data_IF_392046963176
#
_entry.id   IF_392046963176
#
_cell.length_a   1.000
_cell.length_b   1.000
_cell.length_c   1.000
_cell.angle_alpha   90.00
_cell.angle_beta   90.00
_cell.angle_gamma   90.00
#
_symmetry.space_group_name_H-M   'P 1'
#
loop_
_entity.id
_entity.type
_entity.pdbx_description
1 polymer ?
#
# COMPACT_ATOMS: atom_id res chain seq x y z
N UNK A 1 -9.72 -23.37 -11.12
CA UNK A 1 -9.48 -22.59 -10.42
C UNK A 1 -9.50 -21.21 -11.49
N UNK A 2 -9.63 -20.51 -11.12
CA UNK A 2 -9.08 -19.02 -11.86
C UNK A 2 -7.99 -18.37 -10.89
N UNK A 3 -6.93 -18.38 -11.31
CA UNK A 3 -6.12 -17.58 -10.51
C UNK A 3 -6.28 -16.09 -10.45
N UNK A 4 -7.08 -16.08 -9.20
CA UNK A 4 -7.00 -14.60 -8.77
C UNK A 4 -5.70 -14.04 -8.98
N UNK A 5 -5.91 -12.47 -9.54
CA UNK A 5 -4.89 -11.72 -9.92
C UNK A 5 -4.41 -11.55 -8.30
N UNK A 6 -2.72 -11.83 -8.06
CA UNK A 6 -2.30 -11.94 -6.71
C UNK A 6 -2.08 -9.95 -6.65
N UNK A 7 -2.30 -9.76 -5.71
CA UNK A 7 -2.20 -8.29 -5.41
C UNK A 7 -1.32 -8.09 -5.48
N UNK A 8 -0.24 -7.07 -5.80
CA UNK A 8 0.99 -6.97 -6.02
C UNK A 8 1.05 -5.24 -5.48
N UNK A 9 2.32 -4.86 -5.12
CA UNK A 9 2.72 -3.04 -4.66
C UNK A 9 2.17 -2.33 -5.81
N UNK A 10 2.16 -2.88 -7.07
CA UNK A 10 2.10 -1.53 -7.91
C UNK A 10 0.38 -1.60 -7.89
N UNK A 11 -0.15 -2.41 -7.71
CA UNK A 11 -1.90 -2.65 -7.61
C UNK A 11 -1.93 -1.44 -6.08
N UNK A 12 -1.42 -1.27 -5.15
CA UNK A 12 -1.34 -1.08 -3.94
C UNK A 12 -0.97 0.59 -4.02
N UNK A 13 0.12 0.63 -5.06
CA UNK A 13 0.55 1.98 -5.13
C UNK A 13 -0.55 2.83 -5.85
N UNK A 14 -0.88 2.20 -7.03
CA UNK A 14 -1.90 2.05 -8.20
C UNK A 14 -3.68 2.55 -7.18
N UNK A 15 -3.80 2.11 -6.08
CA UNK A 15 -4.90 2.57 -5.45
C UNK A 15 -5.04 4.00 -4.84
N UNK A 16 -3.84 3.88 -3.82
CA UNK A 16 -3.83 4.69 -2.94
C UNK A 16 -3.50 6.29 -3.93
N UNK A 17 -2.34 6.17 -5.24
CA UNK A 17 -2.81 7.29 -6.37
C UNK A 17 -4.30 7.90 -6.67
N UNK A 18 -4.82 6.88 -6.83
CA UNK A 18 -6.48 6.93 -7.10
C UNK A 18 -7.39 7.75 -6.17
N UNK A 19 -6.71 7.16 -4.66
CA UNK A 19 -7.37 7.36 -3.61
C UNK A 19 -7.14 8.83 -2.86
N UNK A 20 -5.91 9.44 -3.31
CA UNK A 20 -5.26 10.55 -2.45
C UNK A 20 -4.44 11.69 -3.57
N UNK A 21 -4.27 11.00 -4.92
CA UNK A 21 -3.55 11.75 -5.75
C UNK A 21 -2.06 12.21 -5.60
N UNK A 22 -1.67 10.51 -4.70
CA UNK A 22 -0.33 10.59 -4.51
C UNK A 22 0.54 10.27 -5.44
N UNK A 23 1.46 10.59 -6.12
CA UNK A 23 2.02 10.09 -7.23
C UNK A 23 3.80 9.32 -6.36
N UNK A 24 3.72 8.11 -6.90
CA UNK A 24 4.90 7.47 -6.33
C UNK A 24 6.24 7.46 -7.67
N UNK A 25 5.66 7.88 -9.00
CA UNK A 25 6.89 7.94 -9.70
C UNK A 25 8.50 8.34 -8.99
N UNK A 26 8.36 9.22 -8.15
CA UNK A 26 9.50 10.09 -8.20
C UNK A 26 10.49 9.39 -7.17
N UNK A 27 9.86 7.74 -6.62
CA UNK A 27 10.72 7.47 -5.51
C UNK A 27 11.24 5.27 -6.09
N UNK A 28 12.11 4.67 -6.02
CA UNK A 28 12.85 4.37 -6.34
C UNK A 28 11.61 2.56 -5.29
N UNK A 29 11.26 1.60 -6.21
CA UNK A 29 10.41 0.74 -5.60
C UNK A 29 11.17 -0.30 -5.09
N UNK A 30 12.42 -0.52 -4.72
CA UNK A 30 12.65 -1.06 -3.59
C UNK A 30 12.63 -0.57 -2.10
N UNK A 31 12.48 0.69 -2.44
CA UNK A 31 12.77 1.62 -0.82
C UNK A 31 11.22 2.04 -0.44
N UNK A 32 10.28 2.05 -1.64
CA UNK A 32 8.98 2.20 -1.64
C UNK A 32 8.34 0.71 -1.04
N UNK A 33 9.04 -0.59 -1.40
CA UNK A 33 8.18 -2.06 -1.10
C UNK A 33 9.16 -2.30 0.62
N UNK A 34 10.13 -1.71 0.60
CA UNK A 34 10.78 -1.71 2.40
C UNK A 34 9.56 -1.21 3.41
N UNK A 35 9.20 -0.05 3.11
CA UNK A 35 8.67 0.70 4.16
C UNK A 35 7.00 0.83 4.11
N UNK A 36 6.70 0.35 2.68
CA UNK A 36 5.08 -0.62 2.87
C UNK A 36 5.08 -1.89 3.67
N UNK A 37 6.14 -2.73 2.94
CA UNK A 37 6.48 -4.24 4.11
C UNK A 37 5.98 -4.00 5.79
N UNK A 38 7.12 -2.84 6.07
CA UNK A 38 7.29 -2.63 7.24
C UNK A 38 5.96 -2.05 8.02
N UNK A 39 4.66 -1.11 7.12
CA UNK A 39 3.97 -0.21 7.74
C UNK A 39 2.84 -1.33 7.66
N UNK A 40 2.73 -2.68 7.02
CA UNK A 40 1.69 -3.86 6.73
C UNK A 40 1.98 -3.98 8.08
N UNK A 41 3.55 -4.95 8.20
CA UNK A 41 3.58 -5.39 9.41
C UNK A 41 3.31 -4.47 10.66
N UNK A 42 3.56 -3.38 10.83
CA UNK A 42 2.87 -2.79 12.11
C UNK A 42 1.81 -2.39 12.14
N UNK A 43 0.60 -2.71 11.12
CA UNK A 43 -0.70 -2.91 11.24
C UNK A 43 -1.11 -4.19 10.96
N UNK A 44 0.04 -5.23 11.60
CA UNK A 44 -0.68 -6.46 11.83
C UNK A 44 -1.31 -7.07 10.50
N UNK A 45 -0.55 -6.48 8.76
CA UNK A 45 -1.33 -7.32 7.83
C UNK A 45 -0.02 -8.00 7.02
N UNK A 46 -0.79 -8.95 6.32
CA UNK A 46 0.42 -10.16 5.68
C UNK A 46 0.24 -9.72 4.33
N UNK A 47 -0.81 -9.29 3.65
CA UNK A 47 -0.69 -9.12 2.04
C UNK A 47 -1.16 -8.21 1.62
N UNK A 48 -1.06 -7.63 0.19
CA UNK A 48 -1.32 -6.37 -0.15
C UNK A 48 -3.03 -6.19 -0.73
N UNK A 49 -3.83 -6.97 -0.87
CA UNK A 49 -5.15 -7.28 -1.36
C UNK A 49 -5.55 -6.70 0.59
N UNK A 50 -5.05 -7.38 1.71
CA UNK A 50 -5.86 -7.30 3.36
C UNK A 50 -5.41 -5.59 3.53
N UNK A 51 -4.24 -5.26 2.89
CA UNK A 51 -3.78 -3.98 3.26
C UNK A 51 -5.12 -3.24 2.53
N UNK A 52 -5.36 -2.96 1.03
CA UNK A 52 -6.41 -2.09 0.41
C UNK A 52 -7.31 -2.16 1.31
N UNK A 53 -8.22 -3.12 1.71
CA UNK A 53 -9.55 -3.91 2.37
C UNK A 53 -8.83 -2.62 3.60
N UNK A 54 -7.95 -2.62 4.63
CA UNK A 54 -7.52 -1.92 6.03
C UNK A 54 -7.62 -0.57 5.59
N UNK A 55 -6.74 0.02 4.11
CA UNK A 55 -6.99 1.60 3.84
C UNK A 55 -8.33 2.00 3.77
N UNK A 56 -9.57 1.18 3.54
CA UNK A 56 -10.65 1.60 3.00
C UNK A 56 -11.61 1.84 4.02
N UNK A 57 -11.63 0.58 4.89
CA UNK A 57 -12.19 1.11 6.18
C UNK A 57 -11.00 1.82 7.21
N UNK A 58 -10.21 2.03 7.37
CA UNK A 58 -9.32 2.81 7.93
C UNK A 58 -8.68 4.32 7.28
N UNK A 59 -9.63 5.19 6.94
CA UNK A 59 -8.85 6.13 6.44
C UNK A 59 -7.95 6.73 6.70
N UNK A 60 -7.53 7.00 8.73
CA UNK A 60 -6.27 7.18 9.02
C UNK A 60 -4.90 6.84 8.58
N UNK A 61 -5.09 5.61 8.08
CA UNK A 61 -3.70 4.83 7.88
C UNK A 61 -3.28 5.35 6.94
N UNK A 62 -3.89 6.03 5.68
CA UNK A 62 -3.44 6.70 4.50
C UNK A 62 -2.21 7.67 5.34
N UNK A 63 -2.76 8.22 6.31
CA UNK A 63 -1.55 9.46 7.08
C UNK A 63 -0.42 8.73 7.20
N UNK A 64 -0.70 7.57 8.02
CA UNK A 64 0.26 6.56 8.62
C UNK A 64 1.38 6.08 7.07
N UNK A 65 0.60 5.33 6.45
CA UNK A 65 1.31 5.32 5.43
C UNK A 65 2.01 6.13 4.80
N UNK A 66 1.73 7.22 4.60
CA UNK A 66 2.36 8.73 3.84
C UNK A 66 3.69 9.10 4.93
N UNK A 67 3.34 8.93 6.05
CA UNK A 67 4.38 9.33 7.53
C UNK A 67 5.34 8.38 6.91
N UNK A 68 5.31 7.16 6.86
CA UNK A 68 6.35 5.81 6.42
C UNK A 68 7.30 6.22 5.46
N UNK A 69 6.41 6.63 4.07
CA UNK A 69 6.76 6.29 2.83
C UNK A 69 7.49 7.53 2.73
N UNK A 70 7.91 8.57 3.20
CA UNK A 70 7.59 10.13 2.85
C UNK A 70 8.97 10.39 4.04
#
# INVERSE_FOLDING_TARGET
MARAAEVTLDSLLEFVNQARGFDFTGYKRPSIQRRVAKRMSEAGVESYDEYIDYLQVHPEEFASLFNTIL
#
